data_IF_004701041301
#
_entry.id   IF_004701041301
#
_cell.length_a   1.000
_cell.length_b   1.000
_cell.length_c   1.000
_cell.angle_alpha   90.00
_cell.angle_beta   90.00
_cell.angle_gamma   90.00
#
_symmetry.space_group_name_H-M   'P 1'
#
loop_
_entity.id
_entity.type
_entity.pdbx_description
1 polymer ?
#
# COMPACT_ATOMS: atom_id res chain seq x y z
N UNK A 1 -26.98 -14.87 1.08
CA UNK A 1 -26.55 -14.34 -0.49
C UNK A 1 -25.07 -14.55 0.09
N UNK A 2 -24.16 -14.66 -0.95
CA UNK A 2 -22.46 -14.46 -0.93
C UNK A 2 -22.70 -13.19 -0.21
N UNK A 3 -21.52 -13.45 0.93
CA UNK A 3 -21.13 -11.77 1.48
C UNK A 3 -20.69 -11.12 -0.21
N UNK A 4 -20.22 -9.56 0.05
CA UNK A 4 -19.56 -8.84 -0.65
C UNK A 4 -17.94 -9.31 -0.09
N UNK A 5 -17.20 -9.68 -1.44
CA UNK A 5 -15.88 -9.66 -1.65
C UNK A 5 -15.61 -8.42 -1.55
N UNK A 6 -14.48 -7.58 -0.50
CA UNK A 6 -13.90 -6.24 -0.17
C UNK A 6 -13.06 -6.57 -1.39
N UNK A 7 -12.82 -5.40 -1.81
CA UNK A 7 -11.07 -5.36 -2.92
C UNK A 7 -10.08 -5.29 -1.61
N UNK A 8 -9.07 -5.42 -2.88
CA UNK A 8 -7.22 -5.08 -1.89
C UNK A 8 -7.02 -4.24 -2.68
N UNK A 9 -6.04 -3.47 -2.53
CA UNK A 9 -5.75 -2.06 -2.94
C UNK A 9 -4.12 -1.82 -2.59
N UNK A 10 -3.21 -1.82 -3.46
CA UNK A 10 -1.83 -1.33 -3.38
C UNK A 10 -1.75 0.05 -4.16
N UNK A 11 -1.58 0.81 -2.60
CA UNK A 11 -1.30 2.29 -3.10
C UNK A 11 0.16 2.55 -2.98
N UNK A 12 0.78 3.09 -3.97
CA UNK A 12 1.25 4.46 -4.14
C UNK A 12 1.47 5.78 -3.57
N UNK A 13 1.70 5.79 -1.90
CA UNK A 13 1.22 7.24 -0.83
C UNK A 13 1.87 8.58 -1.42
N UNK A 14 3.19 8.15 -1.89
CA UNK A 14 3.16 9.57 -2.25
C UNK A 14 4.76 10.38 -1.83
N UNK A 15 4.86 11.26 -1.99
CA UNK A 15 5.98 11.78 -1.17
C UNK A 15 6.13 12.61 0.25
N UNK A 16 5.93 11.78 0.97
CA UNK A 16 5.61 12.21 2.91
C UNK A 16 4.34 13.50 2.26
N UNK A 17 4.36 14.24 3.38
CA UNK A 17 3.57 15.51 3.94
C UNK A 17 3.11 16.40 2.49
N UNK A 18 3.84 16.43 1.44
CA UNK A 18 4.10 17.67 0.17
C UNK A 18 2.73 17.15 -0.69
N UNK A 19 1.99 16.74 -0.56
CA UNK A 19 0.26 16.56 -1.42
C UNK A 19 -0.47 17.38 -0.63
N UNK A 20 -0.25 16.97 1.09
CA UNK A 20 -1.19 17.85 1.85
C UNK A 20 -0.71 19.56 2.21
N UNK A 21 0.58 20.29 2.09
CA UNK A 21 1.11 21.23 2.18
C UNK A 21 0.22 22.64 1.43
N UNK A 22 0.43 23.35 1.28
CA UNK A 22 -0.48 25.00 0.99
C UNK A 22 0.40 24.97 -0.37
N UNK A 23 1.74 25.16 0.11
CA UNK A 23 3.25 25.56 -1.08
C UNK A 23 3.30 24.53 -1.96
N UNK A 24 3.51 24.46 -2.91
CA UNK A 24 4.32 23.63 -3.79
C UNK A 24 5.63 23.51 -4.37
N UNK A 25 6.20 22.76 -3.09
CA UNK A 25 7.64 22.26 -2.83
C UNK A 25 7.99 21.68 -4.31
N UNK A 26 9.00 22.32 -5.14
CA UNK A 26 9.68 22.27 -5.95
C UNK A 26 8.41 21.27 -6.85
N UNK A 27 7.50 22.01 -7.24
CA UNK A 27 7.21 21.36 -8.07
C UNK A 27 6.22 19.79 -8.08
N UNK A 28 6.52 19.14 -6.50
CA UNK A 28 5.78 18.10 -6.79
C UNK A 28 4.60 17.80 -6.54
N UNK A 29 4.06 19.04 -6.22
CA UNK A 29 2.42 18.90 -6.16
C UNK A 29 1.78 19.24 -7.51
N UNK A 30 2.03 19.83 -8.23
CA UNK A 30 1.79 20.06 -9.57
C UNK A 30 2.11 18.24 -10.44
N UNK A 31 3.40 18.28 -10.20
CA UNK A 31 3.70 16.95 -11.02
C UNK A 31 3.14 15.24 -10.67
N UNK A 32 2.72 15.33 -9.28
CA UNK A 32 1.52 14.25 -9.05
C UNK A 32 0.35 15.10 -8.64
N UNK A 33 0.12 15.45 -9.51
CA UNK A 33 -1.70 15.88 -9.28
C UNK A 33 -2.43 15.27 -9.59
N UNK A 34 -2.04 14.01 -10.67
CA UNK A 34 -2.86 12.62 -11.28
C UNK A 34 -2.95 11.94 -10.24
N UNK A 35 -1.87 11.42 -9.41
CA UNK A 35 -1.77 10.95 -8.69
C UNK A 35 -2.89 11.21 -6.80
N UNK A 36 -2.97 12.57 -6.61
CA UNK A 36 -3.98 12.54 -6.21
C UNK A 36 -5.51 12.75 -6.31
N UNK A 37 -5.58 13.28 -7.23
CA UNK A 37 -6.49 13.09 -8.05
C UNK A 37 -7.40 11.59 -8.03
N UNK A 38 -6.43 10.43 -8.50
CA UNK A 38 -6.63 8.88 -8.31
C UNK A 38 -7.25 8.58 -7.00
N UNK A 39 -6.13 9.26 -6.09
CA UNK A 39 -6.20 8.14 -4.73
C UNK A 39 -7.53 9.37 -4.24
N UNK A 40 -8.13 10.48 -4.52
CA UNK A 40 -9.37 11.46 -4.03
C UNK A 40 -10.77 10.67 -5.13
N UNK A 41 -10.64 9.88 -5.86
CA UNK A 41 -11.77 9.02 -6.59
C UNK A 41 -11.84 7.60 -6.36
N UNK A 42 -10.64 7.44 -5.26
CA UNK A 42 -10.51 5.56 -5.29
C UNK A 42 -11.41 4.99 -4.70
N UNK A 43 -11.90 5.82 -3.54
CA UNK A 43 -13.07 5.27 -2.67
C UNK A 43 -14.31 5.01 -3.54
N UNK A 44 -15.03 6.40 -4.18
CA UNK A 44 -16.29 5.97 -5.02
C UNK A 44 -16.06 5.17 -5.87
N UNK A 45 -14.40 4.71 -6.57
CA UNK A 45 -14.20 3.66 -7.69
C UNK A 45 -14.47 2.07 -7.13
N UNK A 46 -14.38 2.09 -5.76
CA UNK A 46 -14.20 0.77 -4.89
C UNK A 46 -15.34 0.16 -4.33
N UNK A 47 -16.36 1.75 -4.22
CA UNK A 47 -17.47 1.58 -3.58
C UNK A 47 -18.59 2.29 -4.25
N UNK A 48 -19.37 2.03 -5.43
CA UNK A 48 -19.84 3.04 -6.51
C UNK A 48 -21.35 3.35 -5.59
N UNK A 49 -22.06 4.65 -5.46
CA UNK A 49 -22.77 4.99 -4.62
C UNK A 49 -22.97 4.60 -3.21
N UNK A 50 -22.05 4.41 -2.78
CA UNK A 50 -21.66 4.16 -1.11
C UNK A 50 -22.22 3.13 -0.90
N UNK A 51 -22.54 2.37 -1.50
CA UNK A 51 -22.91 0.29 -1.83
C UNK A 51 -21.81 -0.05 -0.81
N UNK A 52 -22.26 -1.21 -0.24
CA UNK A 52 -21.08 -2.38 0.42
C UNK A 52 -19.98 -1.89 1.07
N UNK A 53 -20.09 -0.69 1.98
CA UNK A 53 -19.29 -0.18 2.53
C UNK A 53 -18.44 -1.20 3.45
N UNK A 54 -17.47 -0.84 4.02
CA UNK A 54 -16.31 -2.02 4.44
C UNK A 54 -16.68 -1.13 6.31
N UNK A 55 -16.55 -2.59 6.96
CA UNK A 55 -16.68 -1.56 8.05
C UNK A 55 -15.63 -1.08 8.81
N UNK A 56 -14.39 -1.62 8.74
CA UNK A 56 -13.26 -2.01 8.84
C UNK A 56 -12.13 -1.45 7.40
N UNK A 57 -10.73 -0.74 8.11
CA UNK A 57 -9.99 -1.26 7.11
C UNK A 57 -8.28 -1.80 7.67
N UNK A 58 -8.01 -2.86 6.66
CA UNK A 58 -6.75 -3.18 7.31
C UNK A 58 -5.60 -2.56 6.25
N UNK A 59 -4.84 -1.94 7.02
CA UNK A 59 -3.92 -1.16 7.11
C UNK A 59 -2.58 -1.37 6.46
N UNK A 60 -1.46 -2.03 5.08
CA UNK A 60 -0.09 -2.07 5.06
C UNK A 60 0.33 -1.15 5.62
N UNK A 61 1.67 -0.68 5.69
CA UNK A 61 2.63 0.54 5.63
C UNK A 61 4.04 0.01 5.74
N UNK A 62 4.47 0.59 4.32
CA UNK A 62 6.02 0.59 4.29
C UNK A 62 6.63 1.37 5.27
N UNK A 63 6.04 2.49 6.09
CA UNK A 63 6.56 3.30 6.94
C UNK A 63 6.24 2.19 8.38
N UNK A 64 5.40 1.38 8.91
CA UNK A 64 5.46 0.78 9.63
C UNK A 64 6.20 -0.78 9.51
N UNK A 65 7.91 -0.39 9.86
CA UNK A 65 8.64 -1.89 9.43
C UNK A 65 9.17 -2.46 10.96
N UNK A 66 9.05 -3.47 11.33
CA UNK A 66 9.34 -4.63 12.29
C UNK A 66 10.71 -5.29 12.44
N UNK A 67 11.55 -4.62 13.46
CA UNK A 67 12.97 -5.39 13.56
C UNK A 67 12.50 -6.77 14.38
N UNK A 68 11.51 -7.16 14.55
CA UNK A 68 11.04 -8.43 15.67
C UNK A 68 11.21 -9.67 14.76
N UNK A 69 11.54 -10.88 15.69
CA UNK A 69 11.04 -12.17 14.91
C UNK A 69 9.57 -12.07 13.93
N UNK A 70 8.88 -11.40 13.88
CA UNK A 70 7.49 -11.48 13.23
C UNK A 70 7.02 -10.34 13.07
N UNK A 71 5.78 -9.87 12.14
CA UNK A 71 4.98 -8.83 12.12
C UNK A 71 4.37 -8.07 13.21
N UNK A 72 4.05 -6.57 13.19
CA UNK A 72 3.43 -6.12 14.48
C UNK A 72 1.97 -5.55 13.99
N UNK A 73 1.23 -5.73 15.07
CA UNK A 73 0.01 -4.98 14.53
C UNK A 73 -0.70 -3.47 15.11
N UNK A 74 -0.88 -2.99 14.97
CA UNK A 74 -1.33 -1.61 16.16
C UNK A 74 -3.13 -2.37 17.01
N UNK A 75 -3.11 -1.89 17.91
CA UNK A 75 -4.27 -2.73 18.54
C UNK A 75 -4.31 -1.13 19.25
N UNK A 76 -3.94 0.21 19.04
CA UNK A 76 -4.26 1.68 19.61
C UNK A 76 -6.03 1.67 19.12
N UNK A 77 -6.58 2.41 20.28
CA UNK A 77 -7.95 2.39 20.05
C UNK A 77 -8.35 3.95 19.42
N UNK A 78 -6.94 5.07 19.50
CA UNK A 78 -7.16 6.34 18.97
C UNK A 78 -5.13 6.87 18.74
N UNK A 79 -5.17 6.52 17.45
CA UNK A 79 -3.70 6.39 16.87
C UNK A 79 -3.67 7.45 16.59
N UNK A 80 -2.28 7.87 17.62
CA UNK A 80 -2.15 9.40 17.29
C UNK A 80 -1.08 9.53 15.99
N UNK A 81 -0.78 10.58 15.29
CA UNK A 81 -0.35 10.65 13.99
C UNK A 81 1.37 10.58 14.58
N UNK A 82 2.44 9.78 13.87
CA UNK A 82 3.94 9.44 13.50
C UNK A 82 4.24 10.57 12.54
N UNK A 83 4.37 11.70 12.63
CA UNK A 83 5.21 12.48 11.78
C UNK A 83 6.93 12.20 11.39
N UNK A 84 6.89 11.17 11.07
CA UNK A 84 7.92 10.31 10.36
C UNK A 84 8.99 10.88 8.83
N UNK A 85 8.77 12.17 9.06
CA UNK A 85 9.48 12.98 8.66
C UNK A 85 9.66 13.88 9.26
N UNK A 86 10.99 15.01 9.00
CA UNK A 86 11.51 16.03 9.13
C UNK A 86 11.72 17.36 8.13
N UNK A 87 12.38 18.60 8.65
CA UNK A 87 12.77 19.47 8.22
C UNK A 87 11.38 20.17 6.89
N UNK A 88 10.58 19.90 7.18
CA UNK A 88 8.77 20.78 6.24
C UNK A 88 8.30 21.85 6.99
N UNK A 89 7.77 22.73 6.20
CA UNK A 89 6.57 23.65 7.07
C UNK A 89 6.39 23.31 8.47
N UNK A 90 5.77 24.15 9.38
CA UNK A 90 5.13 23.82 10.87
C UNK A 90 3.70 23.00 10.44
N UNK A 91 2.90 23.38 9.29
CA UNK A 91 1.45 23.06 8.68
C UNK A 91 1.61 21.47 8.73
N UNK A 92 2.86 21.03 7.94
CA UNK A 92 3.25 19.80 7.90
C UNK A 92 2.80 18.50 8.88
N UNK A 93 3.39 19.38 10.79
CA UNK A 93 2.95 18.91 11.78
C UNK A 93 2.06 19.13 12.50
N UNK A 94 0.58 19.32 11.65
CA UNK A 94 -0.37 19.78 12.52
C UNK A 94 -1.31 18.83 11.54
N UNK A 95 -1.31 18.14 10.67
CA UNK A 95 -2.38 17.39 9.56
C UNK A 95 -2.37 15.90 10.51
N UNK A 96 -3.62 15.68 10.93
CA UNK A 96 -4.82 15.40 11.92
C UNK A 96 -5.38 14.41 11.03
N UNK A 97 -5.50 12.77 10.54
CA UNK A 97 -6.59 12.09 10.19
C UNK A 97 -7.11 11.04 11.60
N UNK A 98 -8.40 11.68 12.11
CA UNK A 98 -8.70 11.45 13.21
C UNK A 98 -9.77 10.08 13.67
N UNK A 99 -9.59 9.31 12.53
CA UNK A 99 -10.10 7.63 12.74
C UNK A 99 -9.19 7.01 13.89
N UNK A 100 -10.46 6.22 13.94
CA UNK A 100 -10.18 4.69 15.09
C UNK A 100 -9.78 4.12 15.01
N UNK A 101 -9.01 3.22 16.10
CA UNK A 101 -8.40 2.17 15.43
C UNK A 101 -9.50 0.59 15.76
N UNK A 102 -9.23 -0.22 16.06
CA UNK A 102 -10.25 -1.59 16.36
C UNK A 102 -9.30 -2.67 16.80
N UNK A 103 -9.09 -2.30 18.21
CA UNK A 103 -8.03 -3.18 18.97
C UNK A 103 -8.48 -5.19 19.02
N UNK A 104 -10.45 -4.64 19.04
CA UNK A 104 -10.76 -6.66 18.75
C UNK A 104 -10.44 -7.40 17.51
N UNK A 105 -10.43 -6.14 16.25
CA UNK A 105 -10.63 -6.64 15.24
C UNK A 105 -8.66 -6.97 14.77
N UNK A 106 -8.10 -6.21 15.68
CA UNK A 106 -6.41 -6.35 15.69
C UNK A 106 -6.13 -8.05 16.30
N UNK A 107 -6.73 -8.15 17.56
CA UNK A 107 -6.74 -9.30 17.83
C UNK A 107 -7.31 -10.61 17.23
N UNK A 108 -7.83 -10.15 16.27
CA UNK A 108 -8.99 -11.36 15.26
C UNK A 108 -7.75 -11.90 13.51
N UNK A 109 -6.93 -10.14 13.72
CA UNK A 109 -5.75 -10.81 12.71
C UNK A 109 -4.63 -11.15 12.97
N UNK A 110 -3.94 -11.03 14.81
CA UNK A 110 -3.33 -11.59 15.28
C UNK A 110 -3.91 -13.07 15.71
N UNK A 111 -4.72 -13.40 15.68
CA UNK A 111 -5.31 -15.07 15.86
C UNK A 111 -5.30 -15.78 14.38
N UNK A 112 -5.76 -14.91 13.01
CA UNK A 112 -5.52 -15.60 11.68
C UNK A 112 -4.45 -15.54 11.59
N UNK A 113 -3.30 -15.12 11.56
CA UNK A 113 -1.71 -15.23 11.23
C UNK A 113 -1.49 -16.34 11.75
N UNK A 114 -1.54 -16.52 13.74
CA UNK A 114 -1.00 -17.44 14.45
C UNK A 114 -1.52 -18.90 13.79
N UNK A 115 -2.53 -18.91 13.15
CA UNK A 115 -3.27 -20.03 12.11
C UNK A 115 -2.36 -20.63 10.92
N UNK A 116 -1.78 -19.57 10.59
CA UNK A 116 -1.42 -20.21 9.18
C UNK A 116 0.66 -19.85 9.30
N UNK A 117 0.78 -19.84 11.22
CA UNK A 117 2.09 -20.32 11.30
C UNK A 117 3.14 -19.11 11.33
N UNK A 118 2.27 -17.71 11.19
CA UNK A 118 3.13 -16.38 10.82
C UNK A 118 2.87 -15.59 12.25
N UNK A 119 4.16 -15.54 12.99
CA UNK A 119 4.37 -14.93 14.42
C UNK A 119 4.15 -13.18 13.80
N UNK A 120 3.21 -12.64 14.96
CA UNK A 120 3.15 -11.58 15.33
C UNK A 120 2.38 -10.90 16.41
N UNK A 121 2.60 -9.66 16.77
CA UNK A 121 2.21 -9.35 18.17
C UNK A 121 1.58 -7.86 17.87
N UNK A 122 0.55 -7.34 19.17
CA UNK A 122 -0.24 -6.69 19.17
C UNK A 122 1.10 -5.63 19.85
N UNK A 123 0.80 -4.28 19.44
CA UNK A 123 1.66 -3.36 19.44
C UNK A 123 0.61 -1.95 19.88
N UNK A 124 1.16 -0.73 20.65
CA UNK A 124 0.38 0.43 20.56
C UNK A 124 0.88 1.66 19.49
N UNK A 125 0.35 1.32 18.26
CA UNK A 125 1.48 2.47 17.54
C UNK A 125 0.10 3.39 16.47
N UNK A 126 1.01 4.57 16.44
CA UNK A 126 -0.45 5.42 15.62
C UNK A 126 -0.10 5.36 13.88
N UNK A 127 -0.54 6.46 13.38
CA UNK A 127 -0.75 6.98 12.14
C UNK A 127 0.56 7.31 11.38
N UNK A 128 1.79 6.34 10.52
CA UNK A 128 3.16 6.99 10.05
C UNK A 128 2.62 8.09 8.62
N UNK A 129 2.96 8.44 7.96
CA UNK A 129 2.81 9.31 7.00
C UNK A 129 2.06 8.16 5.77
N UNK A 130 3.09 7.20 5.65
CA UNK A 130 2.33 6.37 4.45
C UNK A 130 1.02 5.92 4.58
N UNK A 131 -0.39 5.83 6.40
CA UNK A 131 -1.37 5.74 6.25
C UNK A 131 -1.96 7.10 6.39
N UNK A 132 -1.66 8.26 6.92
CA UNK A 132 -2.67 9.15 7.11
C UNK A 132 -2.78 10.26 5.78
N UNK A 133 -1.20 10.25 4.97
CA UNK A 133 -1.43 10.83 3.68
C UNK A 133 -2.34 10.17 2.65
N UNK A 134 -2.01 9.13 2.36
CA UNK A 134 -3.45 8.41 1.32
C UNK A 134 -4.44 8.15 1.58
N UNK A 135 -4.60 8.19 2.98
CA UNK A 135 -5.96 8.35 3.43
C UNK A 135 -7.05 9.64 3.50
N UNK A 136 -5.93 11.02 3.75
CA UNK A 136 -6.93 12.26 3.82
C UNK A 136 -7.29 12.49 2.44
N UNK A 137 -6.69 11.67 1.19
CA UNK A 137 -7.50 12.15 0.21
C UNK A 137 -8.42 10.85 -0.09
N UNK A 138 -8.16 9.09 -0.10
CA UNK A 138 -8.99 8.12 -0.03
C UNK A 138 -10.51 8.37 0.77
N UNK A 139 -10.64 8.61 2.28
CA UNK A 139 -11.48 8.31 2.39
C UNK A 139 -11.50 9.60 3.71
N UNK A 140 -11.32 11.25 3.43
CA UNK A 140 -11.33 12.43 4.10
C UNK A 140 -12.07 12.37 5.77
N UNK A 141 -13.44 11.19 5.14
CA UNK A 141 -13.95 11.42 6.55
C UNK A 141 -13.90 11.05 7.71
N UNK A 142 -12.69 10.25 7.77
CA UNK A 142 -12.09 9.24 8.79
C UNK A 142 -13.00 8.40 9.99
N UNK A 143 -13.88 7.83 9.11
CA UNK A 143 -15.38 7.62 9.51
C UNK A 143 -15.15 6.11 9.52
N UNK A 144 -14.45 5.70 8.77
CA UNK A 144 -14.50 3.56 9.20
C UNK A 144 -12.90 3.73 10.35
N UNK A 145 -12.76 2.53 11.24
CA UNK A 145 -11.95 2.09 11.84
C UNK A 145 -10.96 1.69 11.18
N UNK A 146 -9.31 1.56 11.54
CA UNK A 146 -8.54 0.76 10.93
C UNK A 146 -7.53 0.15 11.91
N UNK A 147 -6.80 -0.86 11.27
CA UNK A 147 -5.34 -1.63 12.01
C UNK A 147 -4.60 -1.31 11.18
N UNK A 148 -3.87 -0.96 11.63
CA UNK A 148 -2.49 -0.54 11.30
C UNK A 148 -1.38 -1.89 11.18
N UNK A 149 -0.34 -2.27 9.92
CA UNK A 149 0.09 -3.78 10.33
C UNK A 149 1.36 -3.42 9.51
N UNK A 150 2.35 -4.09 10.39
CA UNK A 150 3.85 -3.03 9.93
C UNK A 150 4.39 -4.73 8.14
N UNK A 151 5.03 -4.08 7.87
CA UNK A 151 6.16 -5.03 7.04
C UNK A 151 7.40 -5.71 7.68
N UNK A 152 8.12 -6.42 7.62
CA UNK A 152 9.07 -6.64 8.32
C UNK A 152 10.74 -6.80 7.28
N UNK A 153 11.78 -6.38 8.08
CA UNK A 153 13.15 -6.01 7.38
C UNK A 153 13.89 -7.51 7.67
N UNK A 154 13.49 -8.11 8.08
CA UNK A 154 14.46 -9.53 8.42
C UNK A 154 13.56 -10.92 7.52
N UNK A 155 11.70 -10.68 7.09
CA UNK A 155 11.59 -11.70 6.37
C UNK A 155 11.40 -11.74 5.23
N UNK A 156 11.59 -12.32 4.28
CA UNK A 156 11.58 -12.49 2.80
C UNK A 156 10.51 -12.47 2.36
N UNK A 157 10.37 -12.19 0.96
CA UNK A 157 9.50 -12.00 -0.15
C UNK A 157 8.09 -13.04 -0.08
N UNK A 158 8.51 -14.09 0.13
CA UNK A 158 7.87 -15.36 0.63
C UNK A 158 6.52 -15.31 1.42
N UNK A 159 7.35 -14.88 2.56
CA UNK A 159 6.65 -14.75 4.29
C UNK A 159 5.60 -13.56 3.98
N UNK A 160 5.70 -12.34 3.43
CA UNK A 160 5.14 -11.15 3.00
C UNK A 160 4.24 -11.74 2.19
N UNK A 161 4.31 -12.56 0.93
CA UNK A 161 3.25 -12.87 0.11
C UNK A 161 2.12 -14.21 0.87
N UNK A 162 2.80 -14.99 1.70
CA UNK A 162 2.39 -15.81 2.73
C UNK A 162 1.37 -15.05 3.44
N UNK A 163 1.26 -13.59 4.30
CA UNK A 163 0.83 -12.66 4.79
C UNK A 163 -0.17 -12.29 4.10
N UNK A 164 0.08 -12.26 2.94
CA UNK A 164 -1.19 -11.48 2.10
C UNK A 164 -2.42 -12.46 2.11
N UNK A 165 -1.72 -14.22 1.44
CA UNK A 165 -2.59 -14.85 1.53
C UNK A 165 -3.51 -15.33 2.94
N UNK A 166 -2.81 -15.27 4.05
CA UNK A 166 -3.48 -15.23 5.19
C UNK A 166 -4.58 -14.05 5.78
N UNK A 167 -4.17 -12.95 4.72
CA UNK A 167 -4.81 -12.03 5.63
C UNK A 167 -6.47 -11.80 4.34
N UNK A 168 -6.64 -12.61 3.18
CA UNK A 168 -7.19 -12.41 2.42
C UNK A 168 -8.40 -12.81 2.76
N UNK A 169 -8.96 -13.78 3.39
CA UNK A 169 -10.24 -13.99 4.09
C UNK A 169 -10.97 -13.05 4.69
N UNK A 170 -10.40 -12.15 5.40
CA UNK A 170 -11.08 -10.60 5.80
C UNK A 170 -11.75 -9.79 5.00
N UNK A 171 -11.74 -10.04 3.56
CA UNK A 171 -12.41 -9.51 2.23
C UNK A 171 -13.64 -9.81 2.22
N UNK A 172 -14.10 -10.97 3.07
CA UNK A 172 -14.94 -11.58 2.83
C UNK A 172 -16.09 -11.70 3.98
N UNK A 173 -14.84 -10.46 5.39
CA UNK A 173 -15.83 -10.16 6.61
C UNK A 173 -15.66 -8.86 6.42
N UNK A 174 -16.67 -7.81 6.01
CA UNK A 174 -16.54 -6.52 5.77
C UNK A 174 -15.13 -5.57 5.77
N UNK A 175 -13.84 -6.30 5.47
CA UNK A 175 -12.63 -5.46 5.73
C UNK A 175 -12.44 -5.14 3.96
N UNK A 176 -11.55 -3.61 4.22
CA UNK A 176 -11.10 -3.61 2.80
C UNK A 176 -9.31 -3.32 3.28
N UNK A 177 -8.52 -3.96 2.55
CA UNK A 177 -7.16 -4.21 2.67
C UNK A 177 -6.68 -2.79 1.71
N UNK A 178 -5.67 -2.25 2.56
CA UNK A 178 -4.79 -1.51 1.51
C UNK A 178 -3.14 -1.90 2.29
N UNK A 179 -2.82 -1.42 1.33
CA UNK A 179 -1.56 -1.51 1.30
C UNK A 179 -0.14 -0.90 0.71
N UNK A 180 -0.06 -0.07 1.05
CA UNK A 180 0.65 1.43 0.98
C UNK A 180 2.07 1.52 0.98
N UNK A 181 2.89 1.49 -0.14
CA UNK A 181 4.26 1.97 0.10
C UNK A 181 4.35 2.69 -1.43
N UNK A 182 5.20 2.12 -2.15
CA UNK A 182 5.97 2.88 -3.93
C UNK A 182 5.50 2.09 -4.87
N UNK A 183 5.27 2.24 -6.13
CA UNK A 183 5.86 1.22 -7.36
C UNK A 183 7.21 1.34 -7.61
N UNK A 184 7.65 2.66 -7.25
CA UNK A 184 8.90 2.79 -8.41
C UNK A 184 9.72 3.36 -6.85
N UNK A 185 10.70 3.53 -6.07
CA UNK A 185 11.20 4.01 -4.82
C UNK A 185 12.31 4.44 -4.75
N UNK A 186 12.83 5.42 -5.53
CA UNK A 186 14.45 5.54 -5.42
C UNK A 186 15.17 6.66 -4.83
N UNK A 187 14.89 7.38 -3.84
CA UNK A 187 15.15 9.03 -3.45
C UNK A 187 16.61 9.26 -3.54
N UNK A 188 17.62 8.12 -3.83
CA UNK A 188 18.95 8.61 -4.41
C UNK A 188 19.04 9.69 -5.79
N UNK A 189 18.08 9.26 -6.33
CA UNK A 189 17.95 10.21 -8.01
C UNK A 189 17.37 11.45 -7.49
N UNK A 190 16.42 11.94 -6.50
CA UNK A 190 16.19 13.61 -5.99
C UNK A 190 17.15 14.42 -6.64
N UNK A 191 18.25 14.53 -6.55
CA UNK A 191 19.09 15.61 -6.98
C UNK A 191 19.82 15.34 -8.26
N UNK A 192 19.87 13.91 -8.38
CA UNK A 192 20.13 14.29 -10.38
C UNK A 192 19.56 12.77 -10.98
N UNK A 193 18.39 12.95 -11.40
CA UNK A 193 17.73 11.67 -12.55
C UNK A 193 18.73 11.73 -13.65
N UNK A 194 19.35 10.70 -13.88
CA UNK A 194 20.26 10.10 -15.03
C UNK A 194 19.01 9.16 -15.81
N UNK A 195 19.30 9.41 -17.08
CA UNK A 195 18.97 8.71 -17.81
C UNK A 195 18.62 7.06 -17.97
N UNK A 196 19.37 6.55 -17.54
CA UNK A 196 19.53 5.40 -17.05
C UNK A 196 18.97 5.09 -15.94
N UNK A 197 18.80 5.91 -14.86
CA UNK A 197 17.92 5.98 -13.93
C UNK A 197 16.86 5.40 -14.01
N UNK A 198 15.85 6.82 -14.65
CA UNK A 198 15.00 7.13 -15.38
C UNK A 198 14.23 5.59 -16.27
N UNK A 199 15.09 5.00 -16.95
CA UNK A 199 14.76 4.04 -18.34
C UNK A 199 14.68 2.61 -17.23
N UNK A 200 15.42 2.48 -16.32
CA UNK A 200 15.62 1.47 -15.53
C UNK A 200 14.34 1.04 -14.10
N UNK A 201 13.91 2.42 -13.93
CA UNK A 201 12.59 2.73 -13.46
C UNK A 201 11.36 2.22 -14.31
N UNK A 202 11.40 2.57 -15.21
CA UNK A 202 10.26 2.60 -16.64
C UNK A 202 10.24 1.21 -16.87
N UNK A 203 11.28 0.36 -16.66
CA UNK A 203 11.87 -1.04 -17.09
C UNK A 203 10.97 -1.67 -16.10
N UNK A 204 11.24 -1.58 -14.37
CA UNK A 204 10.66 -2.33 -13.49
C UNK A 204 8.99 -1.45 -13.69
N UNK A 205 8.81 -0.56 -13.91
CA UNK A 205 7.47 -0.47 -14.18
C UNK A 205 6.63 -1.11 -15.15
N UNK A 206 7.05 -1.19 -16.38
CA UNK A 206 6.62 -2.04 -17.75
C UNK A 206 6.40 -3.93 -16.79
N UNK A 207 7.56 -4.01 -16.00
CA UNK A 207 6.99 -5.47 -15.51
C UNK A 207 6.70 -5.95 -14.62
N UNK A 208 6.30 -5.01 -13.89
CA UNK A 208 5.38 -4.60 -13.03
C UNK A 208 4.02 -4.97 -13.19
N UNK A 209 3.29 -3.62 -14.59
CA UNK A 209 2.06 -3.95 -14.81
C UNK A 209 1.71 -4.81 -15.78
N UNK A 210 2.99 -6.11 -16.38
CA UNK A 210 3.04 -6.69 -16.94
C UNK A 210 2.57 -7.95 -16.22
N UNK A 211 3.09 -7.85 -14.73
CA UNK A 211 3.08 -9.13 -13.61
C UNK A 211 1.52 -8.92 -12.82
N UNK A 212 1.16 -7.59 -12.72
CA UNK A 212 0.01 -7.52 -11.60
C UNK A 212 -1.07 -7.04 -12.40
N UNK A 213 -1.08 -6.68 -13.43
CA UNK A 213 -2.55 -6.21 -14.45
C UNK A 213 -3.01 -7.40 -14.87
N UNK A 214 -4.65 -7.13 -15.38
CA UNK A 214 -5.27 -8.26 -15.62
C UNK A 214 -5.23 -8.66 -16.84
N UNK A 215 -5.18 -7.81 -17.84
CA UNK A 215 -4.93 -7.53 -19.05
C UNK A 215 -3.74 -8.46 -19.44
N UNK A 216 -2.29 -8.96 -18.75
CA UNK A 216 -1.58 -9.88 -18.58
C UNK A 216 -2.33 -11.38 -18.60
N UNK A 217 -1.85 -12.01 -19.66
CA UNK A 217 -2.12 -13.91 -19.70
C UNK A 217 -1.63 -14.29 -18.56
N UNK A 218 -0.80 -13.72 -17.66
CA UNK A 218 -0.20 -14.69 -16.52
C UNK A 218 -1.56 -15.34 -15.96
N UNK A 219 -0.88 -17.01 -15.59
CA UNK A 219 -1.86 -17.77 -14.51
C UNK A 219 -0.94 -17.30 -13.21
N UNK A 220 -2.19 -17.43 -12.43
CA UNK A 220 -1.89 -16.85 -10.62
C UNK A 220 -0.48 -17.78 -10.60
N UNK A 221 -0.14 -18.85 -10.73
CA UNK A 221 1.21 -19.54 -10.80
C UNK A 221 2.14 -18.61 -10.74
N UNK A 222 2.48 -18.21 -12.28
CA UNK A 222 3.80 -17.46 -12.60
C UNK A 222 3.12 -16.37 -12.32
N UNK A 223 2.53 -15.55 -11.94
CA UNK A 223 2.44 -14.29 -11.34
C UNK A 223 2.72 -14.05 -10.08
N UNK A 224 2.31 -15.24 -8.79
CA UNK A 224 2.92 -15.38 -7.60
C UNK A 224 4.81 -15.55 -7.64
N UNK A 225 5.31 -16.50 -8.55
CA UNK A 225 6.47 -16.61 -9.07
C UNK A 225 7.28 -15.33 -8.93
N UNK A 226 6.94 -14.38 -10.11
CA UNK A 226 7.46 -13.37 -10.18
C UNK A 226 7.89 -12.52 -9.25
N UNK A 227 6.11 -11.70 -8.46
CA UNK A 227 6.23 -11.48 -7.31
C UNK A 227 6.95 -11.63 -5.78
N UNK A 228 7.10 -13.07 -5.78
CA UNK A 228 8.37 -13.38 -5.08
C UNK A 228 9.31 -13.22 -5.29
N UNK A 229 9.36 -13.34 -6.25
CA UNK A 229 11.14 -13.01 -6.96
C UNK A 229 11.21 -11.38 -7.57
N UNK A 230 11.00 -10.51 -6.93
CA UNK A 230 10.87 -9.50 -7.89
C UNK A 230 11.98 -8.77 -7.96
N UNK A 231 13.01 -9.45 -6.71
CA UNK A 231 14.41 -8.61 -6.73
C UNK A 231 14.73 -8.91 -8.00
N UNK A 232 14.76 -10.33 -8.71
CA UNK A 232 15.28 -10.28 -9.70
C UNK A 232 14.65 -9.59 -11.30
N UNK A 233 13.56 -9.26 -10.84
CA UNK A 233 12.68 -7.81 -12.51
C UNK A 233 13.83 -7.27 -12.99
N UNK A 234 13.78 -6.99 -14.16
CA UNK A 234 13.93 -5.74 -14.89
C UNK A 234 13.85 -4.58 -14.33
N UNK A 235 14.82 -3.58 -14.03
CA UNK A 235 15.32 -2.09 -13.32
C UNK A 235 14.78 -2.77 -12.31
N UNK A 236 14.94 -3.40 -11.34
CA UNK A 236 14.65 -3.07 -10.04
C UNK A 236 15.73 -2.50 -9.20
N UNK A 237 17.01 -2.72 -9.29
CA UNK A 237 17.92 -2.03 -8.96
C UNK A 237 17.75 -0.22 -9.37
N UNK A 238 17.14 0.30 -9.87
CA UNK A 238 16.87 1.53 -10.14
C UNK A 238 15.79 1.86 -9.62
N UNK A 239 14.67 1.18 -9.42
CA UNK A 239 13.63 1.39 -8.86
C UNK A 239 13.11 1.25 -7.37
N UNK A 240 13.90 0.31 -6.95
CA UNK A 240 13.96 -0.01 -5.07
C UNK A 240 15.38 -0.47 -4.75
N UNK A 241 16.34 0.42 -4.52
CA UNK A 241 17.53 0.11 -3.40
C UNK A 241 17.10 -0.37 -2.29
N UNK A 242 16.03 -0.28 -2.01
CA UNK A 242 15.73 -0.62 -0.78
C UNK A 242 14.51 -1.49 -0.58
N UNK A 243 14.09 -2.73 0.04
CA UNK A 243 12.96 -3.30 -0.18
C UNK A 243 11.32 -2.71 0.24
N UNK A 244 11.60 -1.84 1.26
CA UNK A 244 10.33 -1.61 1.94
C UNK A 244 9.45 -0.85 1.45
N UNK A 245 9.58 0.07 0.43
CA UNK A 245 8.33 0.32 -0.52
C UNK A 245 7.70 -0.23 -1.08
N UNK A 246 8.15 -1.22 -1.62
CA UNK A 246 8.01 -2.81 -2.55
C UNK A 246 7.14 -3.47 -1.70
N UNK A 247 7.39 -4.24 -0.40
CA UNK A 247 7.13 -5.06 0.29
C UNK A 247 5.31 -5.13 0.04
N UNK A 248 5.01 -3.91 0.85
CA UNK A 248 3.26 -3.75 0.76
C UNK A 248 2.79 -4.40 -0.36
N UNK A 249 3.61 -4.26 -1.37
CA UNK A 249 2.90 -4.69 -3.17
C UNK A 249 2.67 -5.68 -3.19
N UNK A 250 4.04 -6.63 -2.45
CA UNK A 250 4.02 -8.14 -1.98
C UNK A 250 2.94 -8.60 -1.29
N UNK A 251 2.20 -7.88 -0.28
CA UNK A 251 1.42 -8.21 0.54
C UNK A 251 0.23 -8.09 -0.26
N UNK A 252 -0.18 -7.50 -0.75
CA UNK A 252 -1.33 -7.02 -1.63
C UNK A 252 -1.75 -7.87 -3.06
N UNK A 253 -0.77 -8.38 -3.57
CA UNK A 253 -0.38 -9.28 -4.35
C UNK A 253 -1.43 -10.86 -3.81
N UNK A 254 -0.53 -11.19 -2.41
CA UNK A 254 -1.14 -12.54 -2.16
C UNK A 254 -2.15 -12.64 -1.05
N UNK A 255 -2.69 -11.02 -0.81
CA UNK A 255 -4.36 -11.28 -0.03
C UNK A 255 -5.01 -10.32 -1.42
N UNK A 256 -4.89 -10.13 -2.64
CA UNK A 256 -5.61 -10.15 -3.91
C UNK A 256 -6.02 -10.56 -4.63
N UNK A 257 -4.69 -11.67 -5.54
CA UNK A 257 -4.71 -12.90 -6.04
C UNK A 257 -5.15 -14.24 -5.97
N UNK A 258 -6.59 -14.36 -6.53
CA UNK A 258 -7.09 -15.57 -6.61
C UNK A 258 -7.32 -16.02 -8.22
N UNK A 259 -7.50 -17.81 -8.26
CA UNK A 259 -7.94 -18.67 -9.22
C UNK A 259 -8.59 -17.79 -10.42
N UNK A 260 -9.71 -17.10 -9.85
CA UNK A 260 -10.71 -16.92 -10.41
C UNK A 260 -10.18 -15.14 -11.31
N UNK A 261 -9.54 -14.51 -10.18
CA UNK A 261 -9.00 -13.23 -10.54
C UNK A 261 -7.46 -13.03 -10.10
N UNK A 262 -6.49 -13.66 -10.69
CA UNK A 262 -5.12 -13.45 -10.69
C UNK A 262 -4.78 -12.12 -11.15
N UNK A 263 -5.40 -11.78 -11.51
CA UNK A 263 -4.83 -9.74 -11.81
C UNK A 263 -5.85 -9.06 -11.53
N UNK A 264 -4.71 -7.48 -11.71
CA UNK A 264 -5.64 -6.64 -10.59
C UNK A 264 -5.74 -5.74 -11.52
N UNK A 265 -6.59 -4.58 -11.42
CA UNK A 265 -7.08 -3.41 -12.09
C UNK A 265 -5.49 -2.21 -12.06
N UNK A 266 -4.83 -2.30 -12.82
CA UNK A 266 -4.18 -1.72 -13.10
C UNK A 266 -4.45 0.05 -13.29
N UNK A 267 -4.03 1.16 -11.86
CA UNK A 267 -4.53 2.36 -12.00
C UNK A 267 -3.39 3.69 -12.05
N UNK A 268 -3.10 4.17 -13.02
CA UNK A 268 -1.69 4.65 -13.17
C UNK A 268 -1.96 6.50 -12.60
N UNK A 269 -1.33 6.78 -11.67
CA UNK A 269 -0.81 8.54 -11.14
C UNK A 269 -0.16 8.91 -11.66
N UNK A 270 0.38 8.52 -12.81
CA UNK A 270 1.63 9.44 -13.16
C UNK A 270 2.72 9.09 -12.78
N UNK A 271 4.12 10.41 -13.28
CA UNK A 271 5.11 10.18 -12.63
C UNK A 271 5.87 11.34 -12.46
N UNK A 272 6.64 11.26 -11.33
CA UNK A 272 7.53 12.82 -10.58
C UNK A 272 8.40 12.17 -10.83
N UNK A 273 9.65 13.36 -11.01
CA UNK A 273 11.14 13.42 -11.02
C UNK A 273 11.39 12.31 -12.11
N UNK A 274 10.64 11.84 -12.98
CA UNK A 274 10.98 11.30 -14.45
C UNK A 274 11.20 9.60 -13.83
N UNK A 275 11.54 9.23 -12.24
CA UNK A 275 11.58 8.36 -12.02
C UNK A 275 10.81 7.29 -10.38
N UNK A 276 9.60 8.34 -10.56
CA UNK A 276 9.18 7.89 -9.02
C UNK A 276 7.85 7.78 -9.74
N UNK A 277 7.00 6.83 -9.79
CA UNK A 277 6.35 5.62 -10.62
C UNK A 277 5.10 6.03 -9.38
N UNK A 278 3.42 6.26 -9.60
CA UNK A 278 2.70 6.28 -8.55
C UNK A 278 1.33 5.69 -9.42
N UNK A 279 1.85 4.14 -9.77
CA UNK A 279 1.07 3.39 -10.17
C UNK A 279 0.25 2.59 -8.83
N UNK A 280 -0.86 2.47 -9.32
CA UNK A 280 -1.90 1.49 -8.06
C UNK A 280 -2.66 0.33 -8.53
N UNK A 281 -2.81 -0.63 -7.67
CA UNK A 281 -3.94 -2.09 -8.26
C UNK A 281 -4.59 -2.30 -7.44
N UNK A 282 -5.62 -3.09 -7.78
CA UNK A 282 -6.71 -3.13 -7.11
C UNK A 282 -7.22 -4.26 -7.55
N UNK A 283 -7.38 -5.46 -7.08
CA UNK A 283 -7.95 -6.70 -7.07
C UNK A 283 -9.53 -6.90 -6.74
N UNK A 284 -10.23 -7.58 -7.15
CA UNK A 284 -11.61 -7.50 -6.96
C UNK A 284 -12.29 -6.40 -7.15
N UNK A 285 -12.06 -5.16 -7.89
CA UNK A 285 -12.75 -4.36 -8.32
C UNK A 285 -14.24 -4.75 -9.27
N UNK A 286 -14.93 -4.67 -8.53
CA UNK A 286 -16.57 -4.87 -9.31
C UNK A 286 -16.82 -3.77 -10.56
N UNK A 287 -16.96 -4.38 -11.57
CA UNK A 287 -17.69 -3.57 -12.77
C UNK A 287 -19.05 -3.23 -12.53
#
# INVERSE_FOLDING_TARGET
MPSFRHPTVAVSHGPGPLWLLSSDFNNVKRDSAAAVELLSGLFEKLYPKGENLPKRILFVSAHFESDSSGFEISNATKPDMIYDYYGFPDEAYEVVYPAKGDPAFAQKVKEQLEKNDIKAKLVNRGFDHGVFVPLRFIRPQADIPIVTMSINSYLDNQTHFGLGQALARFRDEDTLIICSGQSTHNLRGLRSSSSALVEGARTFQSWLDSTMASESKLSLTERTKQITNWRDAPGVRFAHPTPDHFMPFVVAAGAGMDEKEPGAKGLFGGWAIGHMSFANYVWGLQQ
#
